data_IF_576207743157
#
_entry.id   IF_576207743157
#
_cell.length_a   1.000
_cell.length_b   1.000
_cell.length_c   1.000
_cell.angle_alpha   90.00
_cell.angle_beta   90.00
_cell.angle_gamma   90.00
#
_symmetry.space_group_name_H-M   'P 1'
#
loop_
_entity.id
_entity.type
_entity.pdbx_description
1 polymer ?
#
# COMPACT_ATOMS: atom_id res chain seq x y z
N UNK A 1 26.80 -6.49 7.56
CA UNK A 1 25.84 -5.45 6.44
C UNK A 1 24.48 -5.57 7.60
N UNK A 2 24.40 -3.74 7.54
CA UNK A 2 23.59 -3.02 8.20
C UNK A 2 21.95 -3.50 7.46
N UNK A 3 21.03 -4.22 7.80
CA UNK A 3 19.85 -4.19 7.43
C UNK A 3 19.23 -3.07 7.66
N UNK A 4 19.36 -2.23 7.26
CA UNK A 4 19.05 -0.53 7.55
C UNK A 4 17.36 -0.25 6.52
N UNK A 5 17.49 -1.16 5.16
CA UNK A 5 16.55 -0.60 4.54
C UNK A 5 15.90 -2.18 4.03
N UNK A 6 14.79 -2.61 4.02
CA UNK A 6 14.11 -3.91 3.68
C UNK A 6 13.20 -3.66 3.03
N UNK A 7 13.19 -4.39 1.92
CA UNK A 7 11.83 -3.94 1.06
C UNK A 7 11.22 -5.68 1.06
N UNK A 8 9.70 -5.44 0.89
CA UNK A 8 8.49 -6.45 1.05
C UNK A 8 7.54 -6.33 0.02
N UNK A 9 7.43 -7.53 -0.67
CA UNK A 9 6.34 -7.99 -1.56
C UNK A 9 4.47 -7.94 -1.03
N UNK A 10 4.24 -7.21 -0.62
CA UNK A 10 3.00 -7.44 0.01
C UNK A 10 1.62 -7.64 -0.94
N UNK A 11 0.58 -8.69 -0.84
CA UNK A 11 -0.65 -8.66 -1.58
C UNK A 11 -1.58 -8.97 -0.82
N UNK A 12 -2.73 -8.30 -0.90
CA UNK A 12 -3.55 -8.82 -0.46
C UNK A 12 -5.03 -8.67 -1.36
N UNK A 13 -6.13 -8.95 -0.81
CA UNK A 13 -7.80 -9.16 -0.94
C UNK A 13 -8.61 -8.12 -0.17
N UNK A 14 -9.46 -7.38 -1.58
CA UNK A 14 -10.77 -7.19 -0.80
C UNK A 14 -11.62 -7.82 0.27
N UNK A 15 -12.75 -7.49 1.34
CA UNK A 15 -13.18 -8.68 1.78
C UNK A 15 -14.10 -8.94 0.82
N UNK A 16 -14.22 -10.61 1.45
CA UNK A 16 -15.03 -11.57 0.22
C UNK A 16 -14.63 -11.75 -1.08
N UNK A 17 -13.49 -10.98 -1.83
CA UNK A 17 -13.04 -10.91 -2.90
C UNK A 17 -13.94 -10.14 -3.20
N UNK A 18 -14.76 -9.01 -3.08
CA UNK A 18 -15.61 -8.30 -3.61
C UNK A 18 -14.84 -7.48 -4.79
N UNK A 19 -14.98 -7.20 -6.15
CA UNK A 19 -14.34 -6.16 -7.04
C UNK A 19 -14.39 -4.67 -6.57
N UNK A 20 -14.06 -4.42 -5.61
CA UNK A 20 -14.37 -2.72 -4.98
C UNK A 20 -13.47 -1.76 -5.94
N UNK A 21 -11.99 -2.89 -6.10
CA UNK A 21 -10.93 -1.80 -6.79
C UNK A 21 -11.26 -1.58 -8.24
N UNK A 22 -12.50 -0.39 -8.27
CA UNK A 22 -12.62 0.02 -10.03
C UNK A 22 -11.45 0.54 -10.37
N UNK A 23 -11.16 1.08 -11.76
CA UNK A 23 -10.47 2.41 -12.21
C UNK A 23 -10.70 3.50 -11.26
N UNK A 24 -11.87 4.38 -10.91
CA UNK A 24 -12.19 5.16 -10.31
C UNK A 24 -11.54 5.60 -8.86
N UNK A 25 -11.48 4.23 -8.23
CA UNK A 25 -11.45 4.40 -6.34
C UNK A 25 -9.79 4.23 -6.48
N UNK A 26 -8.55 3.25 -7.77
CA UNK A 26 -7.74 3.46 -7.66
C UNK A 26 -6.78 4.67 -7.05
N UNK A 27 -6.96 5.54 -7.70
CA UNK A 27 -6.14 6.90 -7.45
C UNK A 27 -6.24 7.14 -6.02
N UNK A 28 -7.41 7.58 -5.40
CA UNK A 28 -7.97 7.52 -4.17
C UNK A 28 -7.06 6.71 -2.92
N UNK A 29 -7.21 5.41 -3.77
CA UNK A 29 -6.28 4.14 -3.02
C UNK A 29 -4.86 4.31 -2.97
N UNK A 30 -3.95 4.83 -4.08
CA UNK A 30 -3.00 4.64 -3.84
C UNK A 30 -2.22 5.44 -3.22
N UNK A 31 -3.17 7.09 -3.24
CA UNK A 31 -2.82 8.01 -2.08
C UNK A 31 -2.91 7.74 -0.78
N UNK A 32 -3.72 6.83 -0.53
CA UNK A 32 -4.04 6.55 0.72
C UNK A 32 -3.05 5.55 1.41
N UNK A 33 -2.57 4.69 0.31
CA UNK A 33 -1.16 3.86 0.90
C UNK A 33 -0.04 4.60 0.73
N UNK A 34 -0.11 5.38 0.24
CA UNK A 34 1.23 6.05 0.53
C UNK A 34 1.36 7.21 1.13
N UNK A 35 0.15 7.49 1.91
CA UNK A 35 0.36 8.82 2.84
C UNK A 35 0.66 8.27 4.19
N UNK A 36 -0.30 6.56 4.33
CA UNK A 36 -0.13 5.50 5.29
C UNK A 36 1.19 5.21 5.68
N UNK A 37 2.10 5.37 4.60
CA UNK A 37 3.40 4.35 4.16
C UNK A 37 4.56 5.97 4.81
N UNK A 38 4.17 7.00 4.68
CA UNK A 38 4.41 7.84 5.16
C UNK A 38 4.58 8.22 6.47
N UNK A 39 3.29 8.47 6.90
CA UNK A 39 2.98 7.92 8.48
C UNK A 39 3.62 7.49 9.15
N UNK A 40 4.28 6.47 8.56
CA UNK A 40 4.78 4.94 9.48
C UNK A 40 6.32 5.04 9.12
N UNK A 41 6.79 6.38 7.90
CA UNK A 41 8.30 6.38 7.97
C UNK A 41 9.01 5.29 7.00
N UNK A 42 8.37 4.72 6.53
CA UNK A 42 8.47 3.98 5.29
C UNK A 42 9.21 4.40 4.14
N UNK A 43 8.71 5.75 3.67
CA UNK A 43 9.21 6.33 2.38
C UNK A 43 10.98 6.91 2.29
N UNK A 44 11.57 7.07 3.47
CA UNK A 44 12.92 7.72 3.97
C UNK A 44 13.42 7.54 2.95
#
# INVERSE_FOLDING_TARGET
MALWRLFYHVVWSTKERQPLLTPEIEPELYGYIIGKADALECIT
#
